data_IF_155871272242
#
_entry.id   IF_155871272242
#
_cell.length_a   1.000
_cell.length_b   1.000
_cell.length_c   1.000
_cell.angle_alpha   90.00
_cell.angle_beta   90.00
_cell.angle_gamma   90.00
#
_symmetry.space_group_name_H-M   'P 1'
#
loop_
_entity.id
_entity.type
_entity.pdbx_description
1 polymer ?
#
# COMPACT_ATOMS: atom_id res chain seq x y z
N UNK A 1 -40.17 13.03 36.56
CA UNK A 1 -39.74 12.09 35.87
C UNK A 1 -38.46 12.94 35.43
N UNK A 2 -37.43 12.29 35.34
CA UNK A 2 -35.98 12.30 35.09
C UNK A 2 -36.00 11.10 33.82
N UNK A 3 -35.96 11.42 32.92
CA UNK A 3 -35.44 11.02 31.68
C UNK A 3 -33.50 10.79 31.35
N UNK A 4 -33.64 9.52 31.94
CA UNK A 4 -31.52 9.33 32.05
C UNK A 4 -30.97 9.78 30.78
N UNK A 5 -30.01 10.57 30.97
CA UNK A 5 -29.17 10.77 29.65
C UNK A 5 -28.35 9.31 29.45
N UNK A 6 -28.61 8.81 28.63
CA UNK A 6 -27.56 7.59 28.78
C UNK A 6 -26.31 7.54 28.28
N UNK A 7 -25.13 7.58 29.26
CA UNK A 7 -23.49 8.07 28.04
C UNK A 7 -23.57 6.94 27.01
N UNK A 8 -23.26 8.43 26.28
CA UNK A 8 -22.63 7.79 24.82
C UNK A 8 -21.23 7.23 25.24
N UNK A 9 -21.29 6.12 25.53
CA UNK A 9 -19.97 5.50 25.95
C UNK A 9 -19.11 5.70 24.25
N UNK A 10 -17.85 6.14 24.28
CA UNK A 10 -17.23 5.87 23.50
C UNK A 10 -16.89 4.45 23.89
N UNK A 11 -17.47 3.47 22.88
CA UNK A 11 -16.30 2.44 22.96
C UNK A 11 -15.35 2.68 22.76
N UNK A 12 -14.23 2.48 23.72
CA UNK A 12 -13.13 2.49 22.71
C UNK A 12 -12.55 0.95 22.15
N UNK A 13 -12.23 0.93 21.08
CA UNK A 13 -11.55 0.04 20.15
C UNK A 13 -10.96 -0.93 20.98
N UNK A 14 -11.33 -2.39 20.92
CA UNK A 14 -10.44 -3.57 21.08
C UNK A 14 -8.71 -3.33 20.35
N UNK A 15 -7.93 -4.00 21.10
CA UNK A 15 -6.86 -3.95 20.53
C UNK A 15 -6.63 -4.04 19.23
N UNK A 16 -7.47 -5.73 18.62
CA UNK A 16 -7.62 -5.79 17.23
C UNK A 16 -8.29 -5.11 16.21
N UNK A 17 -9.33 -4.22 16.72
CA UNK A 17 -9.56 -3.32 16.30
C UNK A 17 -8.97 -1.88 15.63
N UNK A 18 -7.92 -1.45 16.75
CA UNK A 18 -6.82 -0.77 16.91
C UNK A 18 -5.85 -0.73 15.62
N UNK A 19 -5.48 -2.15 15.41
CA UNK A 19 -4.88 -2.66 14.62
C UNK A 19 -5.03 -2.58 13.29
N UNK A 20 -6.33 -3.11 13.49
CA UNK A 20 -7.33 -2.81 11.62
C UNK A 20 -7.30 -1.65 11.22
N UNK A 21 -7.61 -0.79 12.22
CA UNK A 21 -7.93 0.55 12.02
C UNK A 21 -6.40 1.41 11.19
N UNK A 22 -5.67 1.15 12.34
CA UNK A 22 -4.22 1.51 11.78
C UNK A 22 -3.55 1.20 10.40
N UNK A 23 -4.13 -0.03 9.88
CA UNK A 23 -4.34 -0.46 8.90
C UNK A 23 -4.44 0.26 7.80
N UNK A 24 -5.70 0.30 7.69
CA UNK A 24 -6.83 0.90 7.32
C UNK A 24 -6.00 2.40 6.72
N UNK A 25 -5.56 3.44 8.29
CA UNK A 25 -4.89 4.72 7.83
C UNK A 25 -3.88 4.73 6.92
N UNK A 26 -3.29 3.52 7.28
CA UNK A 26 -2.03 3.24 6.41
C UNK A 26 -2.03 2.85 4.65
N UNK A 27 -3.15 2.33 4.64
CA UNK A 27 -3.53 1.60 2.91
C UNK A 27 -4.00 3.29 2.51
N UNK A 28 -4.97 3.80 3.34
CA UNK A 28 -5.62 5.23 2.54
C UNK A 28 -4.36 6.10 2.49
N UNK A 29 -3.28 6.27 3.34
CA UNK A 29 -2.48 7.30 3.14
C UNK A 29 -1.13 6.78 1.53
N UNK A 30 -1.19 5.48 1.33
CA UNK A 30 -0.79 5.04 0.64
C UNK A 30 -1.06 5.45 -1.03
N UNK A 31 -2.51 5.32 -0.60
CA UNK A 31 -3.46 5.41 -1.90
C UNK A 31 -3.21 6.70 -2.36
N UNK A 32 -3.47 8.02 -0.84
CA UNK A 32 -3.25 9.22 -1.87
C UNK A 32 -1.89 9.57 -2.20
N UNK A 33 -0.50 8.91 -1.79
CA UNK A 33 0.61 9.14 -1.95
C UNK A 33 0.62 8.78 -3.41
N UNK A 34 0.14 7.45 -3.62
CA UNK A 34 0.22 7.47 -5.36
C UNK A 34 -0.77 8.22 -6.33
N UNK A 35 -1.95 8.59 -5.87
CA UNK A 35 -2.60 10.07 -6.49
C UNK A 35 -2.03 10.88 -6.92
N UNK A 36 -1.36 11.45 -5.41
CA UNK A 36 -0.12 12.53 -6.06
C UNK A 36 1.07 12.39 -7.00
N UNK A 37 1.66 11.15 -7.19
CA UNK A 37 2.25 10.61 -7.88
C UNK A 37 1.68 10.68 -9.41
N UNK A 38 0.31 10.62 -9.23
CA UNK A 38 0.25 11.06 -11.02
C UNK A 38 -0.78 9.29 -11.49
N UNK A 39 -0.71 8.58 -10.49
CA UNK A 39 -1.58 7.29 -10.72
C UNK A 39 -3.06 8.04 -10.60
N UNK A 40 -3.68 6.70 -11.56
CA UNK A 40 -5.31 7.33 -12.03
C UNK A 40 -6.47 5.82 -11.91
N UNK A 41 -6.77 6.13 -11.03
CA UNK A 41 -7.91 5.00 -10.85
C UNK A 41 -8.46 4.39 -12.35
N UNK A 42 -7.79 2.86 -13.01
CA UNK A 42 -9.58 2.55 -13.38
C UNK A 42 -10.21 1.09 -13.22
N UNK A 43 -11.02 0.98 -13.72
CA UNK A 43 -11.77 -0.39 -13.41
C UNK A 43 -11.38 -1.36 -14.58
N UNK A 44 -11.87 -2.43 -14.13
CA UNK A 44 -10.89 -3.65 -14.88
C UNK A 44 -11.73 -4.88 -14.50
N UNK A 45 -12.97 -5.59 -15.46
CA UNK A 45 -13.76 -6.57 -14.63
C UNK A 45 -14.46 -6.22 -13.67
N UNK A 46 -14.69 -5.18 -12.90
CA UNK A 46 -15.40 -4.64 -12.28
C UNK A 46 -14.85 -4.16 -10.94
N UNK A 47 -13.27 -4.60 -11.06
CA UNK A 47 -12.51 -4.34 -9.88
C UNK A 47 -11.66 -3.19 -10.18
N UNK A 48 -11.89 -2.34 -8.90
CA UNK A 48 -11.34 -0.81 -9.22
C UNK A 48 -9.64 -1.20 -8.63
N UNK A 49 -8.95 -0.33 -9.62
CA UNK A 49 -7.16 -0.41 -9.69
C UNK A 49 -6.65 0.87 -9.84
N UNK A 50 -5.58 1.07 -8.91
CA UNK A 50 -4.48 2.23 -9.36
C UNK A 50 -3.66 1.79 -10.35
N UNK A 51 -3.70 2.88 -11.83
CA UNK A 51 -2.76 2.35 -13.06
C UNK A 51 -1.48 3.26 -12.89
N UNK A 52 -0.06 3.34 -12.83
CA UNK A 52 0.87 3.94 -13.34
C UNK A 52 0.71 4.35 -14.37
N UNK A 53 1.24 6.05 -14.48
CA UNK A 53 0.53 7.15 -16.02
C UNK A 53 1.54 6.89 -16.33
N UNK A 54 2.54 6.60 -17.00
CA UNK A 54 3.26 6.29 -17.68
C UNK A 54 3.17 4.63 -18.26
N UNK A 55 2.54 3.80 -17.40
CA UNK A 55 2.46 2.35 -17.87
C UNK A 55 1.39 2.05 -17.70
N UNK A 56 0.28 1.56 -18.09
CA UNK A 56 -1.01 1.02 -17.18
C UNK A 56 -0.80 -0.26 -17.42
N UNK A 57 0.07 -0.89 -17.56
CA UNK A 57 0.64 -2.31 -16.95
C UNK A 57 0.57 -2.58 -15.80
N UNK A 58 1.25 -1.27 -15.07
CA UNK A 58 2.21 -1.42 -13.82
C UNK A 58 0.58 -1.08 -12.84
N UNK A 59 -0.32 -1.75 -12.45
CA UNK A 59 -1.62 -1.59 -11.48
C UNK A 59 -0.88 -1.83 -10.09
N UNK A 60 -1.84 -1.33 -9.26
CA UNK A 60 -2.27 -2.01 -7.72
C UNK A 60 -3.62 -2.20 -7.81
N UNK A 61 -3.97 -2.56 -7.08
CA UNK A 61 -5.25 -2.56 -6.02
C UNK A 61 -5.02 -3.26 -4.68
N UNK A 62 -5.97 -2.56 -3.99
CA UNK A 62 -6.20 -2.50 -2.19
C UNK A 62 -7.30 -3.40 -1.97
N UNK A 63 -7.18 -4.15 -1.39
CA UNK A 63 -8.09 -5.25 -0.38
C UNK A 63 -9.00 -4.14 0.31
N UNK A 64 -10.34 -3.90 0.08
CA UNK A 64 -11.17 -3.03 0.55
C UNK A 64 -11.22 -3.79 2.27
N UNK A 65 -10.77 -5.15 2.64
CA UNK A 65 -11.31 -5.51 3.90
C UNK A 65 -9.93 -5.61 4.60
N UNK A 66 -9.09 -6.03 4.58
CA UNK A 66 -7.94 -5.53 4.93
C UNK A 66 -6.75 -4.82 4.73
N UNK A 67 -7.05 -3.84 3.51
CA UNK A 67 -5.99 -2.55 3.53
C UNK A 67 -5.08 -3.02 2.87
N UNK A 68 -4.70 -4.60 2.43
CA UNK A 68 -3.67 -4.27 1.96
C UNK A 68 -3.31 -4.43 0.51
N UNK A 69 -2.38 -4.18 -0.10
CA UNK A 69 -1.60 -3.17 -1.01
C UNK A 69 -1.32 -4.71 -1.87
N UNK A 70 -1.70 -5.20 -3.42
CA UNK A 70 -1.51 -5.87 -4.09
C UNK A 70 -1.47 -5.53 -5.64
N UNK A 71 -0.18 -6.33 -5.59
CA UNK A 71 0.85 -5.37 -6.75
C UNK A 71 0.45 -6.54 -7.94
N UNK A 72 0.27 -5.81 -9.04
CA UNK A 72 0.08 -6.61 -10.43
C UNK A 72 1.53 -7.68 -10.66
N UNK A 73 1.02 -8.62 -11.19
CA UNK A 73 2.37 -9.53 -11.96
C UNK A 73 3.65 -8.59 -12.55
N UNK A 74 3.12 -8.12 -13.40
CA UNK A 74 3.89 -7.25 -13.51
C UNK A 74 4.94 -5.98 -13.49
N UNK A 75 4.34 -5.48 -12.42
CA UNK A 75 4.85 -4.55 -11.10
C UNK A 75 5.99 -5.80 -10.45
N UNK A 76 5.53 -6.75 -10.12
CA UNK A 76 6.63 -7.85 -9.26
C UNK A 76 7.25 -8.21 -10.36
N UNK A 77 7.69 -8.70 -11.22
CA UNK A 77 8.23 -8.81 -12.41
C UNK A 77 9.62 -7.68 -12.67
N UNK A 78 9.13 -6.48 -12.38
CA UNK A 78 9.81 -5.55 -12.32
C UNK A 78 10.34 -5.06 -11.34
N UNK A 79 10.28 -5.06 -10.06
CA UNK A 79 10.53 -4.94 -8.87
C UNK A 79 11.76 -6.25 -8.59
N UNK A 80 11.47 -7.32 -9.19
CA UNK A 80 12.28 -8.53 -9.15
C UNK A 80 13.76 -8.38 -9.88
N UNK A 81 13.78 -7.39 -11.44
CA UNK A 81 14.27 -7.39 -11.92
C UNK A 81 15.39 -6.48 -11.83
N UNK A 82 14.59 -5.01 -10.86
CA UNK A 82 15.98 -3.88 -10.29
C UNK A 82 16.22 -4.58 -9.64
N UNK A 83 15.46 -5.51 -8.49
CA UNK A 83 16.82 -6.05 -7.29
C UNK A 83 17.45 -7.06 -7.94
N UNK A 84 17.68 -7.63 -8.76
CA UNK A 84 18.69 -8.33 -9.31
C UNK A 84 19.76 -7.43 -10.35
N UNK A 85 18.99 -6.45 -10.41
CA UNK A 85 20.09 -5.50 -11.09
C UNK A 85 21.10 -4.79 -10.10
N UNK A 86 20.58 -4.51 -9.13
CA UNK A 86 20.73 -3.61 -7.93
C UNK A 86 21.86 -4.59 -7.13
N UNK A 87 21.14 -6.22 -7.10
CA UNK A 87 22.63 -7.38 -6.51
C UNK A 87 23.74 -7.45 -7.33
N UNK A 88 23.74 -7.46 -8.51
CA UNK A 88 24.68 -7.51 -9.70
C UNK A 88 25.92 -6.21 -9.81
N UNK A 89 25.11 -4.76 -9.44
CA UNK A 89 25.71 -3.76 -9.29
C UNK A 89 26.62 -3.31 -8.31
N UNK A 90 26.17 -4.41 -6.88
CA UNK A 90 26.72 -4.18 -5.41
C UNK A 90 27.78 -5.60 -5.48
N UNK A 91 27.52 -6.69 -6.12
CA UNK A 91 28.60 -7.59 -6.51
C UNK A 91 29.78 -7.17 -7.21
N UNK A 92 29.94 -6.33 -7.80
CA UNK A 92 31.11 -5.90 -8.69
C UNK A 92 32.12 -4.66 -7.73
N UNK A 93 31.23 -4.31 -6.36
CA UNK A 93 32.66 -3.81 -5.76
C UNK A 93 32.92 -4.41 -5.02
N UNK A 94 33.93 -4.98 -5.22
CA UNK A 94 35.31 -5.49 -4.26
C UNK A 94 35.60 -4.30 -2.68
N UNK A 95 35.79 -5.05 -1.62
CA UNK A 95 35.76 -4.00 -1.14
C UNK A 95 37.44 -3.79 -1.00
N UNK A 96 37.88 -2.91 -1.47
CA UNK A 96 39.35 -2.36 -1.22
C UNK A 96 39.88 -2.10 -0.03
N UNK A 97 40.35 -2.77 1.12
CA UNK A 97 41.05 -2.01 2.11
C UNK A 97 42.05 -1.90 2.09
N UNK A 98 42.24 -0.79 1.89
CA UNK A 98 43.43 -0.19 2.12
C UNK A 98 43.57 1.43 2.03
N UNK A 99 43.83 2.08 2.74
CA UNK A 99 44.23 3.66 3.10
C UNK A 99 44.89 3.71 3.91
#
# INVERSE_FOLDING_TARGET
MNEQDLPEGEEALTPEEEAVDAKLQEAERQKRELEQAGWQWRETDGTRLLAHPANPDINVWFDPYTGEQLLSPKLVQRLKEDADRERQATAGQEWNPVA
#
